data_IF_488450280767
#
_entry.id   IF_488450280767
#
_cell.length_a   1.000
_cell.length_b   1.000
_cell.length_c   1.000
_cell.angle_alpha   90.00
_cell.angle_beta   90.00
_cell.angle_gamma   90.00
#
_symmetry.space_group_name_H-M   'P 1'
#
loop_
_entity.id
_entity.type
_entity.pdbx_description
1 polymer ?
#
# COMPACT_ATOMS: atom_id res chain seq x y z
N UNK A 1 6.79 -27.36 -3.91
CA UNK A 1 7.21 -27.44 -5.40
C UNK A 1 8.11 -26.28 -6.02
N UNK A 2 9.17 -27.38 -6.31
CA UNK A 2 10.10 -26.52 -7.15
C UNK A 2 9.56 -26.83 -8.34
N UNK A 3 9.71 -26.16 -9.53
CA UNK A 3 9.50 -25.93 -10.79
C UNK A 3 10.54 -26.42 -11.39
N UNK A 4 11.17 -27.52 -12.29
CA UNK A 4 12.31 -27.68 -13.14
C UNK A 4 11.90 -27.31 -14.63
N UNK A 5 12.35 -26.39 -15.12
CA UNK A 5 13.11 -26.58 -16.38
C UNK A 5 13.25 -25.21 -17.31
N UNK A 6 14.57 -24.62 -17.36
CA UNK A 6 15.14 -24.07 -18.77
C UNK A 6 14.40 -23.56 -19.68
N UNK A 7 14.70 -22.28 -20.04
CA UNK A 7 14.76 -21.38 -21.02
C UNK A 7 15.17 -19.98 -20.73
N UNK A 8 16.03 -19.52 -21.01
CA UNK A 8 16.49 -17.97 -21.46
C UNK A 8 16.23 -16.94 -20.49
N UNK A 9 15.49 -16.26 -19.67
CA UNK A 9 14.98 -15.30 -18.77
C UNK A 9 14.17 -16.06 -17.45
N UNK A 10 14.41 -15.92 -16.42
CA UNK A 10 13.42 -16.37 -15.32
C UNK A 10 13.17 -14.61 -15.23
N UNK A 11 11.72 -15.00 -15.76
CA UNK A 11 10.37 -14.42 -15.56
C UNK A 11 9.33 -14.62 -14.02
N UNK A 12 10.05 -14.07 -13.10
CA UNK A 12 9.27 -14.57 -11.86
C UNK A 12 7.91 -13.74 -12.10
N UNK A 13 6.62 -15.02 -12.44
CA UNK A 13 5.33 -14.22 -12.44
C UNK A 13 4.89 -14.27 -10.74
N UNK A 14 4.49 -12.89 -10.02
CA UNK A 14 3.67 -12.68 -8.93
C UNK A 14 2.67 -13.85 -8.48
N UNK A 15 2.48 -14.07 -7.63
CA UNK A 15 1.37 -15.18 -7.73
C UNK A 15 0.28 -14.72 -6.67
N UNK A 16 0.69 -13.70 -5.84
CA UNK A 16 -0.86 -13.09 -5.24
C UNK A 16 -0.51 -12.14 -4.46
N UNK A 17 -0.74 -11.00 -4.10
CA UNK A 17 -0.72 -10.05 -3.17
C UNK A 17 -1.07 -10.55 -1.57
N UNK A 18 0.24 -10.11 -0.89
CA UNK A 18 -0.13 -10.52 0.50
C UNK A 18 -0.76 -9.37 1.42
N UNK A 19 0.21 -7.90 2.01
CA UNK A 19 0.02 -7.00 2.50
C UNK A 19 0.16 -5.87 1.48
N UNK A 20 -0.67 -5.17 1.85
CA UNK A 20 -0.15 -3.49 1.40
C UNK A 20 -0.13 -2.73 2.85
N UNK A 21 0.91 -1.88 2.24
CA UNK A 21 1.03 -0.90 3.49
C UNK A 21 1.35 0.41 2.71
N UNK A 22 0.81 1.52 3.83
CA UNK A 22 0.82 3.07 3.16
C UNK A 22 0.72 3.81 4.40
N UNK A 23 1.80 4.30 3.92
CA UNK A 23 2.18 5.69 4.74
C UNK A 23 2.46 7.18 4.90
N UNK A 24 0.98 7.67 4.62
CA UNK A 24 0.40 9.06 4.63
C UNK A 24 0.79 10.26 5.74
N UNK A 25 1.28 11.27 4.96
CA UNK A 25 1.02 12.54 5.25
C UNK A 25 -0.22 13.07 5.24
N UNK A 26 -0.76 13.84 6.48
CA UNK A 26 -2.48 14.50 6.23
C UNK A 26 -2.27 15.63 7.51
N UNK A 27 -3.23 16.27 7.25
CA UNK A 27 -3.69 17.44 8.18
C UNK A 27 -3.77 16.68 9.53
N UNK A 28 -3.47 18.03 10.15
CA UNK A 28 -4.50 17.77 11.61
C UNK A 28 -5.41 18.02 11.86
N UNK A 29 -6.06 16.39 13.17
CA UNK A 29 -7.57 16.64 12.90
C UNK A 29 -8.61 15.76 12.06
N UNK A 30 -7.73 15.32 10.95
CA UNK A 30 -8.24 14.07 10.11
C UNK A 30 -7.98 12.64 10.89
N UNK A 31 -9.47 12.09 10.83
CA UNK A 31 -9.74 10.97 11.65
C UNK A 31 -8.88 9.49 10.33
N UNK A 32 -8.29 8.76 11.39
CA UNK A 32 -7.59 7.95 10.49
C UNK A 32 -8.35 6.60 9.69
N UNK A 33 -9.41 6.58 10.89
CA UNK A 33 -10.39 4.77 10.91
C UNK A 33 -11.76 5.42 9.73
N UNK A 34 -12.22 7.03 9.76
CA UNK A 34 -13.10 6.84 9.35
C UNK A 34 -13.07 7.65 8.02
N UNK A 35 -11.91 8.29 7.44
CA UNK A 35 -11.62 9.52 6.17
C UNK A 35 -10.36 8.46 5.76
N UNK A 36 -9.56 8.88 6.28
CA UNK A 36 -7.48 8.28 5.88
C UNK A 36 -7.86 6.80 5.06
N UNK A 37 -8.14 5.57 6.02
CA UNK A 37 -8.29 4.37 5.48
C UNK A 37 -8.91 4.25 4.34
N UNK A 38 -10.64 4.63 4.21
CA UNK A 38 -11.43 4.08 3.58
C UNK A 38 -11.18 4.67 1.89
N UNK A 39 -10.89 6.27 2.24
CA UNK A 39 -10.43 6.79 1.26
C UNK A 39 -8.97 6.23 0.66
N UNK A 40 -8.12 5.94 1.01
CA UNK A 40 -7.16 5.05 0.34
C UNK A 40 -7.58 3.95 -0.38
N UNK A 41 -8.23 2.69 0.71
CA UNK A 41 -8.50 1.77 -0.12
C UNK A 41 -9.74 1.86 -0.96
N UNK A 42 -10.29 3.13 -1.13
CA UNK A 42 -11.45 3.21 -2.24
C UNK A 42 -10.31 3.79 -3.46
N UNK A 43 -10.12 5.39 -3.10
CA UNK A 43 -9.12 5.83 -4.18
C UNK A 43 -7.97 5.49 -4.76
N UNK A 44 -6.82 5.07 -3.95
CA UNK A 44 -5.83 4.76 -4.31
C UNK A 44 -5.51 2.88 -4.49
N UNK A 45 -5.70 2.21 -3.36
CA UNK A 45 -5.35 0.52 -3.52
C UNK A 45 -6.38 -0.28 -4.17
N UNK A 46 -7.83 0.36 -4.49
CA UNK A 46 -8.51 -0.51 -5.33
C UNK A 46 -7.98 -0.21 -6.77
N UNK A 47 -8.36 0.83 -6.83
CA UNK A 47 -7.75 1.44 -8.71
C UNK A 47 -5.91 1.02 -9.45
N UNK A 48 -5.22 0.90 -8.47
CA UNK A 48 -4.08 0.29 -8.55
C UNK A 48 -3.88 -0.71 -8.49
N UNK A 49 -4.14 -1.77 -7.76
CA UNK A 49 -3.73 -3.11 -7.52
C UNK A 49 -4.87 -3.75 -9.17
N UNK A 50 -3.79 -4.36 -9.52
CA UNK A 50 -3.97 -5.49 -11.27
C UNK A 50 -4.85 -6.02 -10.62
N UNK A 51 -5.69 -6.64 -11.87
CA UNK A 51 -6.99 -6.82 -11.82
C UNK A 51 -7.41 -8.69 -11.55
N UNK A 52 -5.54 -9.12 -12.08
CA UNK A 52 -5.48 -10.47 -11.43
C UNK A 52 -4.99 -10.79 -10.03
N UNK A 53 -5.22 -9.55 -9.05
CA UNK A 53 -4.59 -9.23 -7.72
C UNK A 53 -5.36 -9.12 -6.40
N UNK A 54 -7.12 -8.64 -7.51
CA UNK A 54 -8.02 -7.65 -6.93
C UNK A 54 -9.05 -8.80 -6.13
N UNK A 55 -9.37 -10.02 -6.12
CA UNK A 55 -9.77 -10.80 -5.42
C UNK A 55 -8.46 -11.88 -4.37
N UNK A 56 -7.65 -11.40 -4.28
CA UNK A 56 -6.19 -11.90 -3.44
C UNK A 56 -6.89 -11.27 -1.95
N UNK A 57 -6.78 -12.56 -0.72
CA UNK A 57 -6.69 -12.48 0.34
C UNK A 57 -5.51 -11.40 0.99
N UNK A 58 -5.49 -10.41 0.56
CA UNK A 58 -4.36 -9.30 0.94
C UNK A 58 -4.61 -8.28 2.39
N UNK A 59 -3.74 -8.28 3.38
CA UNK A 59 -3.85 -7.48 4.62
C UNK A 59 -3.87 -5.93 4.39
N UNK A 60 -4.44 -4.60 4.45
CA UNK A 60 -3.99 -3.39 4.49
C UNK A 60 -4.10 -2.82 5.50
N UNK A 61 -2.72 -2.42 5.82
CA UNK A 61 -2.60 -1.18 6.69
C UNK A 61 -2.09 -0.22 6.29
N UNK A 62 -3.12 0.95 7.18
CA UNK A 62 -3.07 2.51 7.02
C UNK A 62 -2.42 3.01 8.10
N UNK A 63 -1.55 3.93 7.73
CA UNK A 63 -0.55 4.47 8.62
C UNK A 63 -0.41 3.61 9.88
N UNK A 64 -0.12 2.40 9.77
CA UNK A 64 0.08 1.41 11.02
C UNK A 64 0.83 2.26 12.26
N UNK A 65 1.78 3.00 12.31
CA UNK A 65 2.71 3.86 13.14
C UNK A 65 1.64 5.36 13.77
N UNK A 66 0.36 5.68 13.57
CA UNK A 66 -0.73 6.39 13.68
C UNK A 66 -0.67 7.70 13.13
N UNK A 67 -0.29 9.06 13.80
CA UNK A 67 -0.44 10.20 13.69
C UNK A 67 0.80 10.83 12.78
N UNK A 68 0.37 11.16 11.37
CA UNK A 68 1.80 11.49 10.41
C UNK A 68 1.52 12.95 10.06
N UNK A 69 1.17 14.11 10.54
CA UNK A 69 1.07 15.47 10.15
C UNK A 69 1.97 15.77 9.78
N UNK A 70 3.50 15.52 10.63
CA UNK A 70 4.16 16.76 10.05
C UNK A 70 5.73 15.30 9.09
N UNK A 71 5.59 16.05 8.00
CA UNK A 71 6.77 15.57 7.56
C UNK A 71 7.71 16.66 6.10
N UNK A 72 8.49 16.18 5.44
CA UNK A 72 8.95 16.77 4.26
C UNK A 72 10.14 16.95 5.14
N UNK A 73 11.23 18.31 4.06
CA UNK A 73 12.34 18.51 4.64
C UNK A 73 12.20 19.75 5.25
N UNK A 74 10.87 20.23 5.98
CA UNK A 74 10.72 21.66 6.63
C UNK A 74 11.28 21.25 8.07
N UNK A 75 12.40 20.87 8.21
CA UNK A 75 13.57 21.49 9.69
C UNK A 75 13.76 22.73 9.26
N UNK A 76 13.08 23.41 8.43
CA UNK A 76 13.78 25.07 8.77
C UNK A 76 12.47 26.09 8.79
N UNK A 77 12.81 26.27 9.67
CA UNK A 77 11.28 28.03 10.21
C UNK A 77 11.92 28.92 8.61
N UNK A 78 10.86 28.96 8.03
CA UNK A 78 10.77 30.31 7.23
C UNK A 78 10.39 31.41 8.07
#
# INVERSE_FOLDING_TARGET
>A
MENPSHNGLRRWKPVRLRNVVVSTQHNAGVDRSHQIEPDLIEHVIRPIVPEEFQDDAYDVHVNPSGRFVIGGQSEMPV
#
